data_IF_794122338410
#
_entry.id   IF_794122338410
#
_cell.length_a   1.000
_cell.length_b   1.000
_cell.length_c   1.000
_cell.angle_alpha   90.00
_cell.angle_beta   90.00
_cell.angle_gamma   90.00
#
_symmetry.space_group_name_H-M   'P 1'
#
loop_
_entity.id
_entity.type
_entity.pdbx_description
1 polymer ?
#
# COMPACT_ATOMS: atom_id res chain seq x y z
N UNK A 1 7.05 2.67 11.57
CA UNK A 1 6.58 1.54 10.72
C UNK A 1 4.98 1.76 10.36
N UNK A 2 4.32 1.76 9.13
CA UNK A 2 2.97 1.97 8.86
C UNK A 2 2.52 0.57 8.81
N UNK A 3 1.29 0.28 8.84
CA UNK A 3 0.22 -0.60 8.54
C UNK A 3 -0.75 -0.83 7.97
N UNK A 4 -1.19 -1.05 6.73
CA UNK A 4 -2.14 -1.77 5.99
C UNK A 4 -2.97 -2.83 6.36
N UNK A 5 -4.53 -1.67 6.91
CA UNK A 5 -5.13 -3.28 7.30
C UNK A 5 -6.41 -3.07 6.10
N UNK A 6 -7.03 -4.12 5.89
CA UNK A 6 -8.23 -4.46 4.84
C UNK A 6 -9.02 -5.58 5.65
N UNK A 7 -10.78 -4.49 5.83
CA UNK A 7 -11.75 -5.42 6.34
C UNK A 7 -12.88 -5.34 5.51
N UNK A 8 -13.78 -6.24 5.20
CA UNK A 8 -15.25 -5.90 5.44
C UNK A 8 -16.15 -6.55 5.73
N UNK A 9 -17.63 -6.46 6.04
CA UNK A 9 -18.48 -6.89 6.62
C UNK A 9 -19.80 -6.75 6.15
N UNK A 10 -20.52 -7.76 5.59
CA UNK A 10 -22.00 -7.96 5.33
C UNK A 10 -22.72 -7.36 6.36
N UNK A 11 -23.40 -6.58 6.42
CA UNK A 11 -24.60 -6.22 7.63
C UNK A 11 -25.33 -5.45 7.57
N UNK A 12 -26.89 -4.89 7.73
CA UNK A 12 -27.48 -4.29 7.15
C UNK A 12 -27.51 -3.01 7.81
N UNK A 13 -26.97 -1.67 7.28
CA UNK A 13 -26.25 -0.42 7.74
C UNK A 13 -27.72 0.58 7.18
N UNK A 14 -27.74 1.56 8.36
CA UNK A 14 -28.91 2.15 8.73
C UNK A 14 -28.06 3.59 8.24
N UNK A 15 -29.02 5.16 8.13
CA UNK A 15 -28.17 6.25 8.37
C UNK A 15 -26.59 6.29 8.00
N UNK A 16 -26.11 5.49 6.59
CA UNK A 16 -25.07 4.93 6.26
C UNK A 16 -24.50 6.74 6.16
N UNK A 17 -25.00 8.04 5.53
CA UNK A 17 -24.49 9.09 5.65
C UNK A 17 -23.89 9.52 6.91
N UNK A 18 -24.28 9.36 7.93
CA UNK A 18 -24.15 9.51 9.54
C UNK A 18 -22.76 9.02 9.22
N UNK A 19 -22.83 7.55 9.48
CA UNK A 19 -21.75 6.72 10.02
C UNK A 19 -20.46 7.05 8.79
N UNK A 20 -20.63 7.88 7.44
CA UNK A 20 -19.71 8.05 6.36
C UNK A 20 -18.81 9.36 6.94
N UNK A 21 -20.00 10.21 7.76
CA UNK A 21 -18.80 11.11 8.20
C UNK A 21 -18.15 11.18 9.51
N UNK A 22 -18.59 10.22 10.43
CA UNK A 22 -17.72 9.34 11.59
C UNK A 22 -16.36 8.93 10.79
N UNK A 23 -16.79 7.75 10.30
CA UNK A 23 -15.63 7.16 10.06
C UNK A 23 -14.25 8.29 8.99
N UNK A 24 -14.99 9.37 8.31
CA UNK A 24 -14.16 10.18 7.76
C UNK A 24 -13.34 11.13 8.94
N UNK A 25 -14.32 11.47 9.91
CA UNK A 25 -13.91 12.50 10.76
C UNK A 25 -12.62 11.54 11.81
N UNK A 26 -12.56 10.49 12.16
CA UNK A 26 -11.94 9.25 12.81
C UNK A 26 -10.50 9.26 12.19
N UNK A 27 -10.72 8.73 10.68
CA UNK A 27 -9.43 9.01 9.53
C UNK A 27 -8.96 9.63 9.40
N UNK A 28 -9.41 11.31 9.81
CA UNK A 28 -8.42 12.50 9.37
C UNK A 28 -8.02 12.92 10.48
N UNK A 29 -8.53 12.38 12.00
CA UNK A 29 -7.91 12.72 13.13
C UNK A 29 -6.52 12.09 13.84
N UNK A 30 -6.87 10.15 13.11
CA UNK A 30 -5.83 9.69 13.37
C UNK A 30 -4.91 9.70 12.20
N UNK A 31 -4.75 10.21 11.16
CA UNK A 31 -3.67 10.80 9.58
C UNK A 31 -3.46 9.01 9.25
N UNK A 32 -5.14 8.85 9.29
CA UNK A 32 -5.34 7.59 8.60
C UNK A 32 -5.26 7.99 7.02
N UNK A 33 -4.86 7.10 6.04
CA UNK A 33 -5.06 7.26 4.43
C UNK A 33 -5.68 5.89 3.65
N UNK A 34 -6.43 5.91 3.02
CA UNK A 34 -7.25 4.36 2.75
C UNK A 34 -8.75 4.54 1.71
N UNK A 35 -9.39 3.47 1.26
CA UNK A 35 -10.48 3.70 0.54
C UNK A 35 -11.46 2.90 1.84
N UNK A 36 -13.03 3.66 1.98
CA UNK A 36 -13.66 2.94 2.48
C UNK A 36 -15.23 2.93 1.68
N UNK A 37 -15.48 2.39 1.71
CA UNK A 37 -16.87 1.82 0.68
C UNK A 37 -17.81 1.15 1.87
N UNK A 38 -18.52 2.34 1.87
CA UNK A 38 -19.99 1.78 2.65
C UNK A 38 -21.62 2.11 1.62
N UNK A 39 -22.48 0.45 1.74
CA UNK A 39 -23.43 0.64 1.76
C UNK A 39 -24.50 -0.21 2.56
N UNK A 40 -25.73 0.28 2.55
CA UNK A 40 -26.93 -0.23 3.03
C UNK A 40 -26.43 -2.05 3.44
N UNK A 41 -25.64 -2.19 2.49
CA UNK A 41 -25.43 -4.07 2.90
C UNK A 41 -23.71 -4.41 3.54
N UNK A 42 -23.31 -3.04 4.12
CA UNK A 42 -22.39 -2.97 5.22
C UNK A 42 -21.23 -2.15 4.56
N UNK A 43 -19.70 -2.67 4.89
CA UNK A 43 -18.67 -1.99 4.93
C UNK A 43 -17.55 -2.82 4.29
N UNK A 44 -16.61 -1.90 3.13
CA UNK A 44 -15.49 -2.72 2.74
C UNK A 44 -14.35 -1.67 2.85
N UNK A 45 -12.99 -1.81 3.14
CA UNK A 45 -12.31 -0.74 2.78
C UNK A 45 -10.83 -1.30 3.36
N UNK A 46 -9.82 -0.35 2.67
CA UNK A 46 -8.10 -1.21 3.25
C UNK A 46 -7.82 0.52 3.22
N UNK A 47 -7.28 0.77 4.45
CA UNK A 47 -6.60 2.03 4.93
C UNK A 47 -5.16 1.55 5.81
N UNK A 48 -3.95 2.74 5.70
CA UNK A 48 -2.79 2.96 6.37
C UNK A 48 -2.64 4.16 7.33
N UNK A 49 -2.18 3.49 8.06
CA UNK A 49 -1.58 4.63 9.37
C UNK A 49 -0.44 3.91 10.29
N UNK A 50 0.13 4.59 10.91
CA UNK A 50 0.98 4.43 11.98
C UNK A 50 0.36 3.73 12.89
N UNK A 51 1.01 2.63 13.17
CA UNK A 51 0.31 1.17 14.33
C UNK A 51 -0.83 1.89 15.62
N UNK A 52 -0.17 2.73 15.85
CA UNK A 52 -1.33 3.61 17.21
C UNK A 52 -2.25 3.93 16.84
N UNK A 53 -2.37 4.55 15.45
CA UNK A 53 -3.51 5.14 14.87
C UNK A 53 -4.64 4.01 14.33
N UNK A 54 -3.76 3.09 13.86
CA UNK A 54 -4.76 1.61 13.46
C UNK A 54 -5.23 0.82 14.21
N UNK A 55 -4.59 0.63 15.46
CA UNK A 55 -5.64 0.37 16.78
C UNK A 55 -6.42 1.18 17.41
N UNK A 56 -6.58 2.32 17.13
CA UNK A 56 -7.61 3.44 17.78
C UNK A 56 -8.93 3.40 16.74
N UNK A 57 -8.71 3.45 15.37
CA UNK A 57 -9.18 2.87 14.44
C UNK A 57 -10.27 1.68 14.78
N UNK A 58 -8.76 0.63 14.21
CA UNK A 58 -10.04 -0.77 15.11
C UNK A 58 -10.93 -0.79 16.35
N UNK A 59 -10.58 -0.16 17.14
CA UNK A 59 -11.42 0.00 18.16
C UNK A 59 -12.70 0.62 18.12
N UNK A 60 -12.37 1.94 17.35
CA UNK A 60 -13.54 2.33 16.85
C UNK A 60 -14.58 1.55 15.87
N UNK A 61 -14.33 1.33 14.89
CA UNK A 61 -14.75 -0.17 13.90
C UNK A 61 -15.74 -1.17 14.96
N UNK A 62 -15.02 -1.62 15.66
CA UNK A 62 -15.61 -2.33 16.61
C UNK A 62 -17.08 -2.26 17.42
N UNK A 63 -17.04 -1.32 17.75
CA UNK A 63 -18.51 -0.57 18.46
C UNK A 63 -19.41 -0.85 17.46
N UNK A 64 -19.03 -0.68 16.16
CA UNK A 64 -20.55 -0.95 15.04
C UNK A 64 -20.12 -2.13 14.49
N UNK A 65 -18.86 -2.93 14.23
CA UNK A 65 -19.07 -4.43 13.70
C UNK A 65 -17.82 -4.74 14.73
N UNK A 66 -18.89 -5.55 15.51
CA UNK A 66 -18.41 -6.69 16.44
C UNK A 66 -17.62 -7.76 15.82
N UNK A 67 -16.66 -8.02 16.43
CA UNK A 67 -15.52 -9.08 15.69
C UNK A 67 -15.27 -8.65 13.97
N UNK A 68 -14.78 -7.62 13.66
CA UNK A 68 -14.52 -6.96 12.19
C UNK A 68 -13.17 -8.14 12.16
N UNK A 69 -12.59 -8.97 11.20
CA UNK A 69 -11.99 -9.04 10.83
C UNK A 69 -10.86 -8.68 10.11
N UNK A 70 -9.58 -8.19 10.35
CA UNK A 70 -8.60 -7.58 9.61
C UNK A 70 -7.20 -8.49 9.49
N UNK A 71 -7.05 -7.65 7.39
CA UNK A 71 -5.81 -8.40 7.14
C UNK A 71 -4.57 -7.43 7.28
N UNK A 72 -4.20 -7.59 8.17
CA UNK A 72 -2.50 -6.98 8.43
C UNK A 72 -1.44 -7.15 7.71
N UNK A 73 -0.98 -5.99 6.82
CA UNK A 73 0.42 -5.69 6.31
C UNK A 73 1.33 -4.86 6.87
N UNK A 74 2.43 -4.88 7.41
CA UNK A 74 3.43 -3.82 7.47
C UNK A 74 4.53 -3.17 6.66
N UNK A 75 3.89 -2.40 6.49
CA UNK A 75 5.01 -1.33 5.32
C UNK A 75 5.92 -0.27 5.84
N UNK A 76 6.70 -0.13 5.01
CA UNK A 76 7.58 0.99 5.18
C UNK A 76 6.96 2.77 5.37
N UNK A 77 6.31 2.96 4.42
CA UNK A 77 5.66 4.15 4.44
C UNK A 77 3.86 4.22 3.86
N UNK A 78 3.42 5.22 4.12
CA UNK A 78 2.13 5.54 3.27
C UNK A 78 1.81 4.91 2.19
N UNK A 79 0.60 3.99 1.60
CA UNK A 79 0.42 3.16 1.00
C UNK A 79 -0.68 3.69 0.29
N UNK A 80 -1.25 5.21 1.08
CA UNK A 80 -2.42 5.54 -0.27
C UNK A 80 -1.76 7.23 0.09
N UNK A 81 -2.20 8.21 -1.27
CA UNK A 81 -1.99 9.18 -1.67
C UNK A 81 -3.15 10.11 -0.52
N UNK A 82 -4.17 9.64 -0.43
CA UNK A 82 -5.42 10.14 -0.13
C UNK A 82 -6.29 9.24 0.72
N UNK A 83 -7.28 9.90 1.65
CA UNK A 83 -8.68 9.13 2.50
C UNK A 83 -10.05 9.06 1.32
N UNK A 84 -10.52 8.22 1.19
CA UNK A 84 -11.00 8.30 0.24
C UNK A 84 -12.30 7.45 0.76
N UNK A 85 -13.57 8.02 1.61
CA UNK A 85 -14.49 7.46 2.41
C UNK A 85 -16.25 7.87 1.29
N UNK A 86 -16.48 6.67 0.53
CA UNK A 86 -17.50 6.68 -0.06
C UNK A 86 -18.83 6.02 -0.63
N UNK A 87 -20.08 6.34 -0.42
CA UNK A 87 -21.34 5.71 -0.34
C UNK A 87 -21.61 4.68 -1.48
N UNK A 88 -21.86 3.90 -1.79
CA UNK A 88 -22.45 3.07 -3.13
C UNK A 88 -23.62 2.21 -2.79
N UNK A 89 -23.67 1.86 -3.94
CA UNK A 89 -25.16 0.94 -3.57
C UNK A 89 -24.91 -0.49 -3.05
N UNK A 90 -23.39 -0.92 -3.53
CA UNK A 90 -22.41 -2.25 -3.35
C UNK A 90 -21.65 -2.18 -2.27
N UNK A 91 -20.96 -2.44 -1.52
CA UNK A 91 -19.55 -2.63 -1.59
C UNK A 91 -18.16 -3.15 -2.18
N UNK A 92 -19.40 -4.24 -2.65
CA UNK A 92 -18.60 -4.47 -4.13
C UNK A 92 -19.63 -5.14 -5.16
N UNK A 93 -19.39 -4.45 -6.42
CA UNK A 93 -20.32 -4.51 -7.69
C UNK A 93 -20.47 -5.71 -7.95
N UNK A 94 -21.14 -6.13 -7.83
CA UNK A 94 -21.98 -7.18 -8.96
C UNK A 94 -23.00 -7.62 -9.66
N UNK A 95 -23.79 -6.49 -9.79
CA UNK A 95 -24.56 -6.49 -10.53
C UNK A 95 -25.90 -7.67 -10.73
N UNK A 96 -26.17 -8.37 -9.93
CA UNK A 96 -26.96 -9.47 -9.51
C UNK A 96 -27.19 -9.39 -7.93
N UNK A 97 -28.75 -9.25 -7.73
CA UNK A 97 -29.47 -9.49 -6.08
C UNK A 97 -28.73 -11.16 -5.89
N UNK A 98 -27.92 -10.94 -4.80
CA UNK A 98 -27.68 -12.21 -4.28
C UNK A 98 -27.32 -12.08 -2.61
N UNK A 99 -28.04 -12.89 -2.27
CA UNK A 99 -27.93 -12.92 -0.54
C UNK A 99 -26.68 -13.85 0.09
N UNK A 100 -26.16 -13.01 0.85
CA UNK A 100 -24.75 -13.75 1.08
C UNK A 100 -24.82 -14.03 2.37
N UNK A 101 -26.45 -14.33 3.06
CA UNK A 101 -26.58 -15.81 4.07
C UNK A 101 -26.14 -16.92 3.93
N UNK A 102 -26.13 -17.20 2.30
CA UNK A 102 -25.86 -18.98 1.71
C UNK A 102 -24.78 -19.08 1.12
N UNK A 103 -24.02 -18.16 1.49
CA UNK A 103 -22.14 -18.84 1.28
C UNK A 103 -22.11 -20.21 0.92
N UNK A 104 -20.90 -20.27 0.13
CA UNK A 104 -20.00 -21.32 0.56
C UNK A 104 -19.09 -21.68 1.92
N UNK A 105 -18.60 -22.67 2.10
CA UNK A 105 -18.17 -23.15 3.46
C UNK A 105 -16.72 -22.49 3.38
N UNK A 106 -16.47 -21.61 4.36
CA UNK A 106 -15.11 -21.40 4.75
C UNK A 106 -14.18 -22.40 5.08
N UNK A 107 -13.15 -21.91 4.03
CA UNK A 107 -11.86 -22.88 4.36
C UNK A 107 -10.76 -22.58 4.59
N UNK A 108 -10.31 -22.35 5.67
CA UNK A 108 -8.84 -22.06 6.30
C UNK A 108 -7.66 -21.96 5.00
N UNK A 109 -6.71 -21.40 5.61
CA UNK A 109 -5.75 -21.64 5.13
C UNK A 109 -4.81 -22.41 5.24
N UNK A 110 -4.81 -22.91 6.37
CA UNK A 110 -4.56 -24.47 6.48
C UNK A 110 -5.16 -25.88 6.29
N UNK A 111 -6.52 -25.93 5.91
CA UNK A 111 -7.48 -27.13 5.44
C UNK A 111 -6.90 -26.43 3.76
N UNK A 112 -6.97 -25.73 3.24
CA UNK A 112 -6.64 -25.53 2.25
C UNK A 112 -5.30 -26.03 1.47
N UNK A 113 -3.66 -25.54 1.98
CA UNK A 113 -2.42 -25.81 2.13
C UNK A 113 -2.46 -27.89 2.34
N UNK A 114 -3.08 -28.18 3.17
CA UNK A 114 -3.63 -29.80 3.26
C UNK A 114 -3.96 -30.16 2.47
N UNK A 115 -5.05 -29.56 1.45
CA UNK A 115 -5.60 -29.98 0.57
C UNK A 115 -4.63 -30.17 -0.99
N UNK A 116 -3.95 -29.18 -0.72
CA UNK A 116 -2.70 -29.07 -2.12
C UNK A 116 -1.69 -30.02 -1.57
N UNK A 117 -1.27 -30.41 -0.35
CA UNK A 117 -0.75 -31.39 0.11
C UNK A 117 -0.86 -33.01 0.24
N UNK A 118 -1.94 -33.14 -0.02
CA UNK A 118 -2.65 -34.54 0.49
C UNK A 118 -3.14 -34.63 -0.87
N UNK A 119 -2.91 -33.75 -2.07
CA UNK A 119 -3.58 -34.05 -3.72
C UNK A 119 -4.64 -34.03 -3.81
N UNK A 120 -5.49 -33.59 -2.32
CA UNK A 120 -7.33 -33.40 -2.90
C UNK A 120 -7.76 -33.16 -4.13
N UNK A 121 -8.87 -33.94 -4.67
CA UNK A 121 -9.54 -33.55 -5.79
C UNK A 121 -10.57 -32.10 -5.67
N UNK A 122 -10.02 -31.44 -6.11
CA UNK A 122 -10.91 -29.83 -6.23
C UNK A 122 -10.38 -29.07 -7.07
N UNK A 123 -11.31 -28.28 -7.51
CA UNK A 123 -11.32 -27.32 -8.34
C UNK A 123 -10.80 -25.83 -7.86
N UNK A 124 -9.76 -24.94 -8.25
CA UNK A 124 -9.93 -23.44 -7.43
C UNK A 124 -10.27 -22.83 -8.60
N UNK A 125 -11.01 -21.38 -8.49
CA UNK A 125 -11.22 -20.43 -9.29
C UNK A 125 -10.94 -19.53 -8.57
N UNK A 126 -10.47 -18.36 -9.55
CA UNK A 126 -9.82 -17.68 -9.10
C UNK A 126 -11.35 -16.22 -9.72
N UNK A 127 -11.65 -15.46 -8.55
CA UNK A 127 -12.76 -14.47 -8.93
C UNK A 127 -12.29 -13.02 -8.88
N UNK A 128 -11.25 -13.07 -9.30
CA UNK A 128 -10.14 -11.98 -9.25
C UNK A 128 -10.77 -11.58 -11.19
N UNK A 129 -10.37 -10.37 -11.60
CA UNK A 129 -9.91 -9.53 -12.95
C UNK A 129 -8.68 -10.08 -13.44
N UNK A 130 -8.76 -11.10 -14.46
CA UNK A 130 -7.70 -11.38 -15.23
C UNK A 130 -6.07 -10.27 -14.95
N UNK A 131 -6.11 -9.12 -14.95
CA UNK A 131 -4.89 -8.58 -14.43
C UNK A 131 -4.33 -8.65 -12.74
N UNK A 132 -5.06 -9.25 -12.35
CA UNK A 132 -4.83 -9.71 -10.89
C UNK A 132 -4.06 -11.03 -11.03
N UNK A 133 -5.03 -11.99 -11.57
CA UNK A 133 -4.35 -13.38 -11.73
C UNK A 133 -3.29 -13.45 -12.35
N UNK A 134 -3.26 -12.94 -13.38
CA UNK A 134 -1.45 -12.25 -14.68
C UNK A 134 -0.69 -12.66 -13.58
N UNK A 135 -0.44 -11.80 -12.31
CA UNK A 135 0.72 -11.30 -11.64
C UNK A 135 1.12 -12.82 -10.60
N UNK A 136 0.15 -13.22 -10.33
CA UNK A 136 -0.06 -14.29 -9.48
C UNK A 136 -1.44 -14.95 -9.06
N UNK A 137 -1.28 -16.41 -8.91
CA UNK A 137 -2.19 -17.01 -9.03
C UNK A 137 -2.36 -18.25 -7.72
N UNK A 138 -3.20 -18.88 -7.35
CA UNK A 138 -2.85 -20.37 -6.74
C UNK A 138 -2.84 -21.41 -7.84
N UNK A 139 -1.39 -22.48 -7.46
CA UNK A 139 -1.33 -23.33 -8.30
C UNK A 139 -2.66 -23.89 -8.46
N UNK A 140 -2.43 -24.22 -9.98
CA UNK A 140 -3.51 -24.89 -11.04
C UNK A 140 -5.04 -23.89 -10.63
N UNK A 141 -5.06 -23.04 -10.52
CA UNK A 141 -6.31 -22.15 -10.30
C UNK A 141 -7.01 -21.82 -11.27
N UNK A 142 -8.10 -22.40 -12.26
CA UNK A 142 -9.19 -21.64 -12.78
C UNK A 142 -9.16 -20.16 -13.24
N UNK A 143 -8.48 -19.52 -13.87
CA UNK A 143 -9.14 -18.46 -14.08
C UNK A 143 -10.27 -17.56 -14.68
N UNK A 144 -11.07 -17.31 -14.28
CA UNK A 144 -12.13 -16.84 -15.55
C UNK A 144 -11.61 -15.67 -16.10
N UNK A 145 -12.46 -15.40 -17.58
CA UNK A 145 -11.84 -14.21 -18.16
C UNK A 145 -12.92 -12.99 -18.03
N UNK A 146 -12.94 -12.65 -16.78
CA UNK A 146 -13.67 -10.92 -16.28
C UNK A 146 -12.60 -10.22 -16.24
N UNK A 147 -12.93 -8.90 -16.72
CA UNK A 147 -12.31 -7.71 -16.59
C UNK A 147 -12.78 -6.88 -15.59
N UNK A 148 -14.05 -7.10 -15.25
CA UNK A 148 -14.80 -6.89 -13.78
C UNK A 148 -15.45 -7.50 -12.76
N UNK A 149 -15.63 -7.45 -11.70
CA UNK A 149 -16.19 -8.92 -10.82
C UNK A 149 -17.72 -9.03 -11.17
N UNK A 150 -18.58 -7.78 -11.75
CA UNK A 150 -20.12 -7.87 -12.10
C UNK A 150 -20.07 -8.28 -13.32
N UNK A 151 -19.14 -9.26 -13.97
CA UNK A 151 -19.06 -9.98 -15.45
C UNK A 151 -18.49 -11.48 -15.06
N UNK A 152 -18.51 -11.72 -13.61
CA UNK A 152 -18.60 -13.51 -12.87
C UNK A 152 -19.70 -13.93 -12.70
N UNK A 153 -20.94 -13.77 -13.13
CA UNK A 153 -22.19 -14.48 -13.41
C UNK A 153 -22.42 -15.10 -14.36
N UNK A 154 -21.62 -13.93 -15.82
CA UNK A 154 -21.89 -14.64 -17.15
C UNK A 154 -21.04 -15.49 -17.09
N UNK A 155 -19.45 -15.27 -16.58
CA UNK A 155 -18.54 -16.04 -16.38
C UNK A 155 -18.87 -17.33 -16.22
N UNK A 156 -18.99 -17.78 -14.94
CA UNK A 156 -19.52 -18.65 -14.35
C UNK A 156 -20.27 -19.86 -14.86
N UNK A 157 -21.33 -19.53 -15.77
CA UNK A 157 -22.03 -20.08 -16.30
C UNK A 157 -21.82 -20.94 -17.25
N UNK A 158 -20.90 -20.48 -17.75
CA UNK A 158 -20.11 -21.40 -19.10
C UNK A 158 -19.39 -23.12 -18.34
N UNK A 159 -19.03 -22.86 -17.35
CA UNK A 159 -18.26 -23.61 -16.22
C UNK A 159 -19.74 -24.83 -15.66
N UNK A 160 -20.96 -25.07 -16.47
CA UNK A 160 -21.84 -26.17 -15.61
C UNK A 160 -21.18 -27.51 -15.42
N UNK A 161 -19.86 -27.65 -15.77
CA UNK A 161 -19.18 -29.22 -15.84
C UNK A 161 -18.56 -29.27 -14.59
N UNK A 162 -18.49 -28.34 -13.83
CA UNK A 162 -17.80 -28.02 -12.32
C UNK A 162 -18.69 -28.13 -11.39
N UNK A 163 -20.17 -28.26 -11.65
CA UNK A 163 -21.46 -28.27 -10.94
C UNK A 163 -21.45 -29.31 -9.83
N UNK A 164 -20.97 -30.01 -10.07
CA UNK A 164 -20.62 -31.94 -9.06
C UNK A 164 -19.49 -31.71 -8.49
N UNK A 165 -18.41 -31.31 -8.87
CA UNK A 165 -17.10 -31.09 -8.05
C UNK A 165 -17.31 -30.58 -7.02
N UNK A 166 -16.26 -30.77 -6.51
CA UNK A 166 -15.25 -29.80 -5.30
C UNK A 166 -14.83 -28.73 -5.70
N UNK A 167 -15.94 -27.10 -5.44
CA UNK A 167 -15.15 -26.07 -6.17
C UNK A 167 -14.34 -24.92 -4.90
N UNK A 168 -13.35 -24.21 -5.29
CA UNK A 168 -13.18 -23.61 -4.06
C UNK A 168 -13.06 -22.10 -5.03
N UNK A 169 -13.68 -21.00 -4.34
CA UNK A 169 -13.66 -20.17 -4.99
C UNK A 169 -12.24 -19.43 -4.04
N UNK A 170 -11.64 -18.29 -4.63
CA UNK A 170 -11.04 -16.91 -4.03
C UNK A 170 -11.08 -15.45 -4.58
N UNK A 171 -10.17 -14.82 -3.70
CA UNK A 171 -10.26 -13.48 -4.32
C UNK A 171 -8.68 -12.47 -3.09
N UNK A 172 -8.66 -11.65 -3.29
CA UNK A 172 -7.40 -11.15 -2.30
C UNK A 172 -7.82 -10.65 -0.83
N UNK A 173 -8.60 -10.84 -0.50
CA UNK A 173 -9.56 -10.36 0.81
C UNK A 173 -10.54 -10.95 1.30
N UNK A 174 -11.66 -11.60 -0.19
CA UNK A 174 -12.79 -12.76 0.40
C UNK A 174 -13.95 -11.93 0.45
N UNK A 175 -14.12 -10.69 0.37
CA UNK A 175 -15.40 -9.98 -0.12
C UNK A 175 -16.07 -10.61 -1.10
N UNK A 176 -15.25 -10.25 -2.40
CA UNK A 176 -15.80 -10.98 -4.02
C UNK A 176 -16.12 -12.41 -3.42
N UNK A 177 -15.48 -13.27 -2.58
CA UNK A 177 -16.30 -14.74 -2.36
C UNK A 177 -17.54 -14.91 -1.83
N UNK A 178 -17.92 -14.13 -0.97
CA UNK A 178 -19.37 -14.17 -0.52
C UNK A 178 -20.55 -13.87 -1.48
N UNK A 179 -20.65 -13.20 -2.08
CA UNK A 179 -21.47 -12.93 -3.33
C UNK A 179 -21.05 -13.61 -4.29
N UNK A 180 -19.90 -14.36 -4.87
CA UNK A 180 -19.41 -15.77 -5.95
C UNK A 180 -19.83 -16.55 -5.63
N UNK A 181 -19.68 -16.90 -4.24
CA UNK A 181 -19.92 -18.69 -3.73
C UNK A 181 -21.06 -18.63 -3.48
N UNK A 182 -22.14 -17.50 -2.72
CA UNK A 182 -23.70 -17.29 -2.83
C UNK A 182 -24.05 -17.92 -4.61
N UNK A 183 -23.74 -17.32 -5.41
CA UNK A 183 -24.39 -17.07 -6.60
C UNK A 183 -23.91 -18.80 -7.44
N UNK A 184 -22.71 -18.92 -6.63
CA UNK A 184 -22.77 -20.58 -7.56
C UNK A 184 -23.30 -21.38 -6.91
N UNK A 185 -23.94 -21.56 -5.41
CA UNK A 185 -24.88 -22.38 -5.05
C UNK A 185 -26.36 -22.21 -5.63
N UNK A 186 -26.79 -20.70 -5.78
CA UNK A 186 -28.03 -20.79 -6.80
C UNK A 186 -27.82 -20.99 -8.19
N UNK A 187 -27.10 -21.00 -8.69
CA UNK A 187 -26.62 -21.21 -10.55
C UNK A 187 -26.46 -23.21 -10.39
N UNK A 188 -26.85 -23.65 -9.15
CA UNK A 188 -26.81 -25.52 -8.94
C UNK A 188 -24.96 -26.07 -8.83
N UNK A 189 -24.28 -25.07 -7.86
CA UNK A 189 -23.19 -25.85 -7.87
C UNK A 189 -23.26 -26.60 -6.45
N UNK A 190 -23.45 -27.77 -6.25
CA UNK A 190 -23.82 -28.56 -4.71
C UNK A 190 -22.07 -28.48 -3.79
N UNK A 191 -20.96 -28.50 -3.75
CA UNK A 191 -20.05 -28.14 -3.19
C UNK A 191 -19.29 -27.11 -3.15
N UNK A 192 -19.42 -26.15 -2.58
CA UNK A 192 -18.74 -24.81 -2.87
C UNK A 192 -18.05 -24.48 -1.50
N UNK A 193 -16.77 -23.89 -1.68
CA UNK A 193 -15.76 -23.33 -0.91
C UNK A 193 -15.80 -21.88 -0.96
N UNK A 194 -15.03 -21.63 -0.08
CA UNK A 194 -14.25 -20.17 -0.22
C UNK A 194 -13.12 -19.90 0.89
N UNK A 195 -12.11 -19.50 0.11
CA UNK A 195 -10.81 -19.10 1.06
C UNK A 195 -11.44 -18.02 2.04
N UNK A 196 -10.78 -18.57 3.63
CA UNK A 196 -11.15 -17.71 4.58
C UNK A 196 -10.07 -16.45 4.59
N UNK A 197 -10.20 -15.27 4.63
CA UNK A 197 -9.45 -14.30 4.52
C UNK A 197 -8.91 -13.79 2.94
N UNK A 198 -9.03 -14.62 2.42
CA UNK A 198 -8.78 -14.66 0.66
C UNK A 198 -7.32 -14.56 0.92
N UNK A 199 -6.38 -14.05 -0.34
CA UNK A 199 -4.79 -14.13 -0.43
C UNK A 199 -4.07 -14.08 0.76
N UNK A 200 -4.31 -12.49 0.88
CA UNK A 200 -3.74 -12.39 1.71
C UNK A 200 -3.74 -12.63 3.50
N UNK A 201 -4.74 -13.41 3.65
CA UNK A 201 -4.48 -14.37 4.63
C UNK A 201 -3.99 -16.16 4.68
N UNK A 202 -3.69 -16.33 3.58
CA UNK A 202 -2.72 -17.52 3.20
C UNK A 202 -1.75 -17.47 2.85
N UNK A 203 -1.32 -16.30 2.14
CA UNK A 203 0.34 -15.97 2.08
C UNK A 203 0.61 -15.10 3.29
N UNK A 204 0.62 -14.69 4.28
CA UNK A 204 0.72 -14.32 5.99
C UNK A 204 1.09 -15.68 6.58
N UNK A 205 0.53 -16.82 6.13
CA UNK A 205 0.51 -17.54 7.40
C UNK A 205 1.17 -19.36 6.20
N UNK A 206 1.35 -18.66 4.88
CA UNK A 206 2.15 -19.82 3.77
C UNK A 206 2.55 -19.13 2.82
N UNK A 207 3.87 -18.43 3.63
CA UNK A 207 4.67 -17.41 2.78
C UNK A 207 5.02 -18.40 1.44
N UNK A 208 5.53 -19.76 1.74
CA UNK A 208 5.92 -20.37 0.74
C UNK A 208 5.13 -21.48 0.09
N UNK A 209 3.64 -21.65 0.41
CA UNK A 209 2.78 -22.10 0.03
C UNK A 209 2.46 -22.48 -1.44
N UNK A 210 1.50 -22.51 -1.96
CA UNK A 210 0.73 -22.93 -3.04
C UNK A 210 0.06 -21.56 -3.80
N UNK A 211 0.54 -20.30 -3.34
CA UNK A 211 0.25 -18.97 -4.05
C UNK A 211 1.27 -18.52 -4.94
N UNK A 212 1.36 -18.63 -6.16
CA UNK A 212 2.65 -18.29 -6.91
C UNK A 212 2.32 -16.74 -7.50
N UNK A 213 3.63 -16.02 -7.59
CA UNK A 213 3.57 -14.98 -7.76
C UNK A 213 3.38 -13.89 -7.37
N UNK A 214 2.82 -12.80 -7.35
CA UNK A 214 2.24 -11.66 -6.42
C UNK A 214 0.92 -11.73 -6.13
N UNK A 215 0.73 -10.64 -5.27
CA UNK A 215 -0.42 -10.20 -4.73
C UNK A 215 -1.16 -8.92 -5.04
N UNK A 216 -1.66 -8.75 -6.07
CA UNK A 216 -2.34 -7.41 -6.94
C UNK A 216 -3.32 -6.92 -5.21
N UNK A 217 -2.87 -5.53 -5.25
CA UNK A 217 -3.85 -4.72 -4.33
C UNK A 217 -3.76 -3.34 -4.69
N UNK A 218 -5.23 -3.15 -4.64
CA UNK A 218 -5.81 -1.75 -4.80
C UNK A 218 -5.52 -0.16 -4.11
N UNK A 219 -4.23 -0.35 -3.70
CA UNK A 219 -3.30 0.70 -3.16
C UNK A 219 -2.29 1.14 -3.71
N UNK A 220 -1.11 1.97 -3.64
CA UNK A 220 0.13 2.33 -4.26
C UNK A 220 0.86 1.59 -4.79
N UNK A 221 0.79 0.55 -3.55
CA UNK A 221 2.10 -0.71 -4.10
C UNK A 221 1.99 -1.62 -4.96
N UNK A 222 0.36 -1.39 -5.47
CA UNK A 222 0.05 -2.28 -6.43
C UNK A 222 -0.07 -4.05 -6.45
N UNK A 223 1.27 -4.49 -5.84
CA UNK A 223 1.71 -5.63 -5.29
C UNK A 223 1.72 -5.36 -3.50
N UNK A 224 1.53 -6.61 -3.11
CA UNK A 224 1.25 -6.48 -1.55
C UNK A 224 2.52 -7.52 -1.21
N UNK A 225 2.73 -8.66 -2.04
CA UNK A 225 3.23 -9.85 -1.57
C UNK A 225 4.32 -10.61 -3.07
N UNK A 226 5.65 -10.94 -3.16
CA UNK A 226 6.05 -10.69 -4.75
C UNK A 226 6.75 -11.73 -4.65
N UNK A 227 6.82 -13.09 -4.87
CA UNK A 227 7.78 -14.21 -5.00
C UNK A 227 8.22 -14.71 -6.44
N UNK A 228 8.21 -15.83 -6.76
CA UNK A 228 8.79 -15.97 -8.13
C UNK A 228 7.79 -15.29 -9.15
N UNK A 229 8.28 -14.32 -9.75
CA UNK A 229 7.27 -13.77 -11.03
C UNK A 229 6.66 -15.18 -11.87
N UNK A 230 5.53 -15.32 -11.86
CA UNK A 230 4.42 -16.18 -12.94
C UNK A 230 4.85 -15.27 -14.06
N UNK A 231 4.46 -13.58 -14.31
CA UNK A 231 4.58 -12.74 -15.46
C UNK A 231 5.74 -12.76 -16.00
N UNK A 232 5.81 -11.51 -16.86
CA UNK A 232 6.93 -11.28 -17.69
C UNK A 232 6.37 -9.15 -18.25
N UNK A 233 7.72 -8.77 -18.25
CA UNK A 233 7.29 -7.27 -18.43
C UNK A 233 7.04 -7.41 -19.64
N UNK A 234 6.08 -6.31 -19.74
CA UNK A 234 5.55 -5.86 -21.19
C UNK A 234 6.62 -5.51 -22.46
N UNK A 235 7.60 -4.85 -22.11
CA UNK A 235 8.40 -4.18 -22.46
C UNK A 235 9.22 -5.09 -23.40
N UNK A 236 10.21 -5.65 -22.34
CA UNK A 236 11.38 -6.56 -22.56
C UNK A 236 11.44 -8.25 -22.36
N UNK A 237 9.92 -8.85 -22.09
CA UNK A 237 9.71 -10.12 -21.31
C UNK A 237 10.50 -10.41 -20.27
N UNK A 238 11.70 -9.90 -20.07
CA UNK A 238 11.78 -10.59 -18.63
C UNK A 238 10.92 -11.01 -17.57
N UNK A 239 11.18 -11.77 -16.60
CA UNK A 239 10.43 -12.03 -15.99
C UNK A 239 10.34 -10.98 -14.90
N UNK A 240 9.25 -10.42 -14.44
CA UNK A 240 8.66 -9.85 -13.62
C UNK A 240 7.14 -9.80 -13.26
N UNK A 241 6.99 -9.41 -12.13
CA UNK A 241 5.45 -9.31 -11.05
C UNK A 241 5.08 -7.75 -10.59
N UNK A 242 5.64 -6.45 -11.20
CA UNK A 242 5.56 -5.13 -11.04
C UNK A 242 4.84 -4.79 -11.62
N UNK A 243 3.80 -4.15 -11.52
CA UNK A 243 2.11 -3.69 -12.13
C UNK A 243 3.04 -1.90 -11.80
N UNK A 244 3.10 -0.82 -12.79
CA UNK A 244 2.79 0.39 -12.64
C UNK A 244 1.49 0.77 -13.74
N UNK A 245 1.42 2.50 -13.82
CA UNK A 245 0.26 2.79 -14.05
C UNK A 245 1.48 3.81 -15.09
N UNK A 246 0.83 3.87 -16.05
CA UNK A 246 1.43 4.25 -17.49
C UNK A 246 1.75 6.30 -16.91
N UNK A 247 2.26 6.71 -16.81
CA UNK A 247 3.01 8.07 -16.58
C UNK A 247 1.90 9.11 -17.48
N UNK A 248 1.97 9.00 -18.66
CA UNK A 248 0.91 9.71 -19.75
C UNK A 248 -0.48 9.54 -19.18
N UNK A 249 -0.83 10.73 -18.40
CA UNK A 249 -2.20 10.61 -17.89
C UNK A 249 -3.67 10.85 -18.96
N UNK A 250 -3.38 10.85 -20.29
CA UNK A 250 -4.59 10.73 -21.49
C UNK A 250 -4.59 8.88 -21.28
N UNK A 251 -3.42 8.20 -21.07
CA UNK A 251 -3.41 6.93 -21.08
C UNK A 251 -3.67 5.85 -19.92
N UNK A 252 -3.14 6.46 -18.84
CA UNK A 252 -3.04 5.65 -17.81
C UNK A 252 -2.89 4.34 -17.53
N UNK A 253 -3.05 3.42 -18.36
CA UNK A 253 -2.84 1.99 -18.80
C UNK A 253 -2.05 1.73 -17.37
N UNK A 254 -2.73 0.30 -16.70
CA UNK A 254 -2.03 -0.51 -15.94
C UNK A 254 -1.62 -1.74 -16.77
N UNK A 255 -0.48 -1.51 -16.67
CA UNK A 255 0.88 -2.84 -17.36
C UNK A 255 2.07 -3.05 -16.44
N UNK A 256 2.62 -4.38 -16.41
CA UNK A 256 3.78 -5.12 -16.03
C UNK A 256 4.87 -4.59 -16.34
N UNK A 257 5.82 -3.95 -15.71
CA UNK A 257 7.45 -3.25 -16.05
C UNK A 257 8.44 -3.54 -14.62
N UNK A 258 9.33 -4.37 -15.40
CA UNK A 258 10.56 -4.13 -14.40
C UNK A 258 11.38 -2.95 -14.17
N UNK A 259 12.04 -2.67 -13.15
CA UNK A 259 13.20 -1.54 -12.70
C UNK A 259 13.49 -0.95 -14.08
N UNK A 260 14.29 -1.55 -14.84
CA UNK A 260 15.21 -1.00 -16.43
C UNK A 260 14.52 -0.36 -16.94
N UNK A 261 13.24 -1.34 -17.37
CA UNK A 261 12.23 -0.53 -18.07
C UNK A 261 11.62 0.55 -18.11
N UNK A 262 11.00 0.45 -16.37
CA UNK A 262 10.66 1.80 -15.80
C UNK A 262 11.18 3.09 -16.34
N UNK A 263 12.54 3.12 -15.97
CA UNK A 263 13.47 3.57 -15.88
C UNK A 263 14.13 4.56 -17.26
N UNK A 264 14.30 3.29 -18.07
CA UNK A 264 14.51 4.02 -19.57
C UNK A 264 12.99 4.88 -20.52
N UNK A 265 11.60 3.92 -19.81
CA UNK A 265 10.44 4.35 -20.17
C UNK A 265 10.32 5.57 -19.57
N UNK A 266 10.62 5.96 -18.78
CA UNK A 266 10.37 6.74 -17.72
C UNK A 266 8.69 7.12 -17.21
N UNK A 267 8.75 5.93 -16.57
CA UNK A 267 7.85 4.97 -15.81
C UNK A 267 6.39 4.92 -17.17
N UNK A 268 5.78 5.18 -18.67
CA UNK A 268 5.65 4.98 -19.69
C UNK A 268 5.69 3.19 -20.10
N UNK A 269 4.19 3.29 -20.95
CA UNK A 269 4.22 2.03 -21.52
C UNK A 269 4.26 1.60 -22.82
N UNK A 270 4.89 2.53 -23.72
CA UNK A 270 5.45 2.87 -24.88
C UNK A 270 6.24 4.42 -25.05
N UNK A 271 6.83 4.35 -26.28
CA UNK A 271 7.78 5.72 -26.54
C UNK A 271 6.66 6.80 -27.03
N UNK A 272 5.21 6.58 -27.44
CA UNK A 272 4.66 7.22 -27.99
C UNK A 272 3.73 7.77 -26.22
N UNK A 273 3.30 7.43 -25.49
CA UNK A 273 3.65 7.58 -24.25
C UNK A 273 4.59 8.24 -23.49
N UNK A 274 5.66 8.09 -23.72
CA UNK A 274 6.82 8.73 -22.84
C UNK A 274 6.91 9.94 -23.25
N UNK A 275 6.74 10.53 -24.65
CA UNK A 275 6.72 11.29 -25.46
C UNK A 275 5.62 12.31 -25.13
N UNK A 276 4.30 11.62 -24.44
CA UNK A 276 3.65 12.87 -24.65
C UNK A 276 3.18 13.70 -23.71
N UNK A 277 2.77 15.07 -23.97
CA UNK A 277 3.02 16.45 -23.47
C UNK A 277 2.57 16.31 -21.93
N UNK A 278 1.53 15.48 -21.73
CA UNK A 278 0.52 15.16 -20.01
C UNK A 278 1.14 14.33 -19.16
N UNK A 279 2.49 14.37 -18.84
CA UNK A 279 2.71 13.27 -17.65
C UNK A 279 2.68 13.23 -16.71
N UNK A 280 2.55 12.23 -15.76
CA UNK A 280 1.77 12.32 -14.07
C UNK A 280 3.72 12.73 -13.59
N UNK A 281 3.48 13.77 -12.35
CA UNK A 281 4.65 14.08 -11.64
C UNK A 281 5.21 13.69 -10.98
N UNK A 282 6.51 12.64 -11.23
CA UNK A 282 6.82 12.23 -10.29
C UNK A 282 7.37 12.80 -8.96
N UNK A 283 6.74 12.60 -7.92
CA UNK A 283 7.12 13.20 -6.77
C UNK A 283 8.42 13.02 -6.30
N UNK A 284 9.51 13.95 -6.73
CA UNK A 284 10.40 13.45 -5.98
C UNK A 284 10.56 12.94 -4.81
N UNK A 285 10.89 11.82 -4.74
CA UNK A 285 11.22 11.60 -2.82
C UNK A 285 12.01 12.56 -2.35
N UNK A 286 11.92 13.63 -2.27
CA UNK A 286 12.51 14.51 -0.83
C UNK A 286 13.04 13.71 -0.14
N UNK A 287 14.68 12.65 -0.29
CA UNK A 287 15.19 12.27 0.70
C UNK A 287 15.18 13.45 1.43
N UNK A 288 14.38 13.13 2.91
CA UNK A 288 14.47 13.96 3.98
C UNK A 288 16.18 14.07 4.13
N UNK A 289 16.14 15.29 3.97
CA UNK A 289 17.91 15.52 4.16
C UNK A 289 18.31 15.19 6.34
N UNK A 290 19.00 14.52 6.65
CA UNK A 290 19.41 14.10 7.70
C UNK A 290 19.48 15.28 9.17
N UNK A 291 18.50 15.37 9.53
CA UNK A 291 18.68 16.04 10.70
C UNK A 291 20.62 16.23 11.69
N UNK A 292 21.15 17.08 11.65
CA UNK A 292 21.92 16.65 12.47
C UNK A 292 22.84 17.85 13.31
N UNK A 293 21.93 18.66 13.20
CA UNK A 293 22.09 19.30 14.70
C UNK A 293 20.83 20.41 14.71
N UNK A 294 20.69 21.08 15.83
CA UNK A 294 19.89 22.40 16.07
C UNK A 294 20.76 23.50 17.05
N UNK A 295 20.19 24.29 16.58
CA UNK A 295 20.87 25.99 16.72
C UNK A 295 20.46 26.41 18.24
N UNK A 296 21.30 26.37 18.89
CA UNK A 296 20.79 27.13 20.30
C UNK A 296 21.41 28.37 20.90
N UNK A 297 21.90 28.76 19.56
CA UNK A 297 22.24 30.55 19.99
C UNK A 297 23.01 31.38 18.48
N UNK A 298 23.09 32.12 18.34
CA UNK A 298 24.06 32.76 17.05
C UNK A 298 24.05 34.24 17.53
N UNK A 299 25.61 34.29 17.41
CA UNK A 299 26.54 35.56 17.99
C UNK A 299 26.74 36.25 16.79
N UNK A 300 25.59 37.68 16.84
CA UNK A 300 25.59 38.67 15.42
C UNK A 300 26.66 39.16 15.00
N UNK A 301 27.63 39.57 15.69
CA UNK A 301 29.09 40.25 15.63
C UNK A 301 29.64 39.64 15.38
N UNK A 302 29.53 38.42 15.59
CA UNK A 302 30.94 37.38 15.33
C UNK A 302 30.39 36.32 13.82
N UNK A 303 29.11 36.43 13.65
CA UNK A 303 28.61 35.85 12.94
C UNK A 303 28.68 34.16 13.10
N UNK A 304 28.67 33.57 13.67
CA UNK A 304 29.08 32.50 14.90
C UNK A 304 27.53 31.47 15.21
N UNK A 305 27.55 30.49 14.50
CA UNK A 305 26.04 29.89 15.15
C UNK A 305 26.46 28.43 16.41
N UNK A 306 25.99 28.38 17.34
CA UNK A 306 26.35 27.49 18.30
C UNK A 306 25.05 26.55 18.05
N UNK A 307 25.53 25.01 17.92
CA UNK A 307 24.93 24.22 17.03
C UNK A 307 25.06 22.81 18.04
N UNK A 308 23.86 22.37 18.96
CA UNK A 308 24.18 21.14 19.30
C UNK A 308 23.68 19.64 18.17
N UNK A 309 24.65 18.85 18.06
CA UNK A 309 24.85 18.10 17.04
C UNK A 309 23.44 16.74 17.50
N UNK A 310 23.00 16.56 16.69
CA UNK A 310 22.01 15.23 16.36
C UNK A 310 22.45 14.20 15.45
N UNK A 311 23.35 13.80 15.36
CA UNK A 311 24.39 13.59 14.08
C UNK A 311 25.48 13.75 14.22
N UNK A 312 26.47 13.46 13.17
CA UNK A 312 28.20 13.42 13.28
C UNK A 312 28.33 14.41 11.62
N UNK A 313 29.18 15.05 11.94
CA UNK A 313 30.01 16.00 11.03
C UNK A 313 31.09 16.17 10.80
N UNK A 314 31.34 17.31 9.82
CA UNK A 314 33.26 17.00 9.66
C UNK A 314 33.29 18.57 8.43
N UNK A 315 34.75 18.93 8.65
CA UNK A 315 34.99 19.54 8.42
C UNK A 315 34.81 19.71 6.74
N UNK A 316 34.40 21.07 6.01
CA UNK A 316 33.88 20.60 4.60
C UNK A 316 32.37 20.03 4.03
N UNK A 317 31.92 19.34 5.41
CA UNK A 317 30.68 19.26 4.70
C UNK A 317 29.57 20.39 4.56
N UNK A 318 28.72 19.91 3.57
CA UNK A 318 27.69 21.11 3.09
C UNK A 318 26.29 20.95 4.06
N UNK A 319 25.80 21.70 4.77
CA UNK A 319 24.88 22.09 5.31
C UNK A 319 23.33 22.88 5.08
N UNK A 320 22.23 22.52 5.27
CA UNK A 320 21.04 23.51 5.22
C UNK A 320 20.26 23.63 6.69
N UNK A 321 19.99 25.21 6.94
CA UNK A 321 19.47 25.49 8.29
C UNK A 321 18.06 25.87 7.68
N UNK A 322 16.45 25.59 8.36
CA UNK A 322 15.75 25.32 8.24
C UNK A 322 14.78 25.84 9.66
N UNK A 323 14.13 26.50 9.27
CA UNK A 323 13.33 27.42 10.55
C UNK A 323 11.91 27.64 9.99
N UNK A 324 11.01 28.08 10.72
CA UNK A 324 9.39 28.61 10.60
C UNK A 324 9.61 29.57 10.16
N UNK A 325 10.56 30.36 9.85
CA UNK A 325 10.66 31.75 9.82
C UNK A 325 12.00 32.39 8.70
N UNK A 326 12.86 31.51 8.64
CA UNK A 326 14.67 31.41 8.07
C UNK A 326 14.55 30.38 6.93
N UNK A 327 14.59 31.34 5.99
CA UNK A 327 14.55 30.98 4.76
C UNK A 327 15.98 29.80 4.38
N UNK A 328 15.38 29.08 3.69
CA UNK A 328 16.33 27.54 3.74
C UNK A 328 17.96 28.14 3.33
N UNK A 329 18.86 28.15 4.32
CA UNK A 329 20.72 28.42 4.15
C UNK A 329 21.16 27.80 4.18
N UNK A 330 21.81 27.79 3.06
CA UNK A 330 23.13 26.67 2.79
C UNK A 330 24.20 27.53 2.94
N UNK A 331 25.32 26.00 3.79
CA UNK A 331 26.79 26.69 4.43
C UNK A 331 27.22 25.34 4.40
N UNK A 332 28.52 25.37 3.80
CA UNK A 332 29.87 24.82 3.65
C UNK A 332 30.47 24.81 4.97
N UNK A 333 30.48 24.05 5.81
CA UNK A 333 31.48 24.38 7.05
C UNK A 333 33.13 24.28 6.94
N UNK A 334 33.53 25.21 6.86
CA UNK A 334 34.74 25.71 6.79
C UNK A 334 35.83 25.69 8.20
N UNK A 335 34.86 25.74 8.97
CA UNK A 335 35.78 25.59 10.72
C UNK A 335 34.87 24.76 11.21
N UNK A 336 35.17 24.14 12.34
CA UNK A 336 34.36 23.59 13.74
C UNK A 336 35.59 23.90 14.60
N UNK A 337 34.62 24.31 15.58
CA UNK A 337 35.06 24.19 17.23
C UNK A 337 33.98 23.71 18.37
N UNK A 338 34.70 23.17 19.55
CA UNK A 338 33.74 22.46 20.53
C UNK A 338 33.90 23.98 21.47
N UNK A 339 33.10 23.59 22.56
CA UNK A 339 32.37 24.45 23.30
C UNK A 339 33.41 25.36 23.83
N UNK A 340 34.66 24.27 24.19
CA UNK A 340 35.74 25.22 24.72
C UNK A 340 37.04 25.97 23.89
N UNK A 341 36.89 26.35 22.60
CA UNK A 341 37.36 27.06 21.38
C UNK A 341 38.21 25.86 21.06
N UNK A 342 38.43 24.42 21.28
CA UNK A 342 39.69 23.77 20.38
C UNK A 342 38.78 23.39 18.68
N UNK A 343 40.16 23.99 17.95
CA UNK A 343 39.30 23.37 16.85
C UNK A 343 39.35 22.02 16.09
N UNK A 344 38.48 21.91 15.68
CA UNK A 344 37.89 20.08 15.20
C UNK A 344 37.70 19.37 14.11
N UNK A 345 38.39 18.27 13.28
CA UNK A 345 38.10 18.50 11.70
C UNK A 345 37.22 17.20 12.15
N UNK A 346 36.11 17.00 12.91
CA UNK A 346 35.06 16.44 13.37
C UNK A 346 34.31 16.09 14.24
N UNK A 347 33.00 16.37 14.38
CA UNK A 347 32.79 16.28 15.65
C UNK A 347 31.41 15.08 15.49
N UNK A 348 31.15 14.36 16.54
CA UNK A 348 29.83 13.79 16.97
C UNK A 348 28.60 14.04 17.22
N UNK A 349 27.70 13.35 17.22
CA UNK A 349 26.17 13.68 18.20
C UNK A 349 26.45 13.85 19.28
N UNK A 350 25.49 14.47 20.13
CA UNK A 350 25.60 14.95 21.71
C UNK A 350 26.47 16.28 21.95
N UNK A 351 27.72 16.47 20.82
CA UNK A 351 28.83 18.09 21.01
C UNK A 351 27.90 19.12 20.76
N UNK A 352 27.76 20.32 21.52
CA UNK A 352 28.19 21.86 21.25
C UNK A 352 29.35 21.96 20.31
N UNK A 353 28.98 22.76 19.18
CA UNK A 353 29.73 22.79 18.08
C UNK A 353 29.27 24.49 17.81
N UNK A 354 30.58 25.12 17.64
CA UNK A 354 30.88 26.57 16.85
C UNK A 354 31.11 26.59 15.49
N UNK A 355 30.72 27.32 14.59
CA UNK A 355 31.21 27.69 13.21
C UNK A 355 30.62 28.72 13.00
N UNK A 356 31.20 29.37 11.91
CA UNK A 356 30.68 30.93 11.21
C UNK A 356 29.33 30.41 9.58
N UNK A 357 28.75 31.32 10.14
CA UNK A 357 27.63 31.15 9.11
C UNK A 357 27.91 32.47 8.22
N UNK A 358 27.55 32.61 7.13
CA UNK A 358 27.02 33.81 5.74
C UNK A 358 25.81 34.49 6.71
N UNK A 359 24.88 33.81 6.75
CA UNK A 359 23.29 34.62 6.89
C UNK A 359 23.12 34.45 8.50
N UNK A 360 22.10 35.04 9.24
CA UNK A 360 21.47 34.90 10.31
C UNK A 360 20.74 33.76 10.87
N UNK A 361 21.23 32.91 11.50
CA UNK A 361 20.42 31.64 11.96
C UNK A 361 19.78 32.19 13.09
N UNK A 362 18.87 31.30 13.76
CA UNK A 362 17.49 31.51 15.06
C UNK A 362 17.52 30.41 15.68
N UNK A 363 17.44 30.36 17.22
CA UNK A 363 17.77 29.38 18.13
C UNK A 363 16.30 28.80 17.64
N UNK A 364 16.54 27.65 17.49
CA UNK A 364 15.91 26.30 17.13
C UNK A 364 15.95 26.16 15.65
N UNK A 365 16.51 26.69 14.94
CA UNK A 365 16.74 26.22 13.53
C UNK A 365 17.33 24.95 13.45
N UNK A 366 16.72 24.22 12.56
CA UNK A 366 17.28 22.58 12.46
C UNK A 366 18.60 22.81 11.44
N UNK A 367 19.37 21.76 11.89
CA UNK A 367 20.50 21.95 10.67
C UNK A 367 20.39 20.39 9.92
N UNK A 368 20.63 20.41 9.00
CA UNK A 368 20.22 19.01 8.02
C UNK A 368 21.74 19.26 6.83
N UNK A 369 21.97 17.60 7.10
CA UNK A 369 23.58 17.38 6.41
C UNK A 369 22.90 17.22 4.76
N UNK A 370 23.60 18.09 4.05
CA UNK A 370 23.99 17.83 2.32
C UNK A 370 24.07 16.71 2.47
N UNK A 371 23.87 15.89 1.25
CA UNK A 371 24.74 15.02 0.33
C UNK A 371 25.09 15.60 -0.93
N UNK A 372 26.66 15.53 -0.61
CA UNK A 372 27.57 15.82 -2.17
C UNK A 372 27.05 15.48 -2.87
N UNK A 373 27.03 16.21 -4.12
CA UNK A 373 26.16 15.93 -5.43
C UNK A 373 27.52 14.72 -5.89
N UNK A 374 27.38 13.58 -6.30
CA UNK A 374 27.80 12.50 -6.85
C UNK A 374 27.92 13.35 -8.40
#
# INVERSE_FOLDING_TARGET
>A
MYKVISFYRYVSLQNIEVFRKEIAEKCIESHILGRILLAHEGINGAVCGDEKSIVKFQSFLEQSFPSLTYREQDVKEQSYHKLVVRLRKEIVVFGKNVSVEHTGKHLSPQELDSWYKEKKDFVIIDARNVHEAEVGKFKDAFVLPIKHFRDFPEAIKKFENLKEKKVVVYCTGGIRCEKASAYMKQEGFTDVYQVDGGIINYVNQFPEGFYEGSCFVFDDRLSSYIEKPISRCTLCHAACAEYTNCYNLDCDTLFICCSTCREKMKNTCSLVCKDAPRQRIMKEKNKELPIVGVVENYYPHAKVALVRLEGNISVQSSVLFQGTTTKSIQEKIVELRDYDGNVLEKAQRGMRITFPVQEKVRTHDIMVLMKVAE
#
